data_IF_489086183828
#
_entry.id   IF_489086183828
#
_cell.length_a   1.000
_cell.length_b   1.000
_cell.length_c   1.000
_cell.angle_alpha   90.00
_cell.angle_beta   90.00
_cell.angle_gamma   90.00
#
_symmetry.space_group_name_H-M   'P 1'
#
loop_
_entity.id
_entity.type
_entity.pdbx_description
1 polymer ?
#
# COMPACT_ATOMS: atom_id res chain seq x y z
N UNK A 1 -9.88 -10.82 -38.34
CA UNK A 1 -8.82 -10.89 -37.70
C UNK A 1 -7.82 -9.82 -37.66
N UNK A 2 -7.63 -9.45 -38.74
CA UNK A 2 -6.59 -8.19 -38.89
C UNK A 2 -6.68 -7.39 -37.92
N UNK A 3 -8.00 -6.78 -38.16
CA UNK A 3 -8.04 -5.60 -37.39
C UNK A 3 -7.83 -5.57 -35.65
N UNK A 4 -7.99 -6.84 -35.59
CA UNK A 4 -7.77 -7.27 -34.07
C UNK A 4 -6.29 -7.48 -33.97
N UNK A 5 -5.70 -7.88 -34.76
CA UNK A 5 -3.75 -8.04 -34.74
C UNK A 5 -3.45 -6.56 -34.73
N UNK A 6 -4.16 -5.78 -35.62
CA UNK A 6 -3.38 -4.78 -35.59
C UNK A 6 -3.47 -3.22 -34.27
N UNK A 7 -4.68 -4.06 -33.64
CA UNK A 7 -5.23 -2.98 -32.25
C UNK A 7 -4.27 -3.52 -31.00
N UNK A 8 -3.74 -4.99 -31.03
CA UNK A 8 -2.84 -5.49 -30.04
C UNK A 8 -1.55 -4.78 -30.74
N UNK A 9 -0.98 -4.82 -31.72
CA UNK A 9 0.26 -4.33 -31.89
C UNK A 9 0.49 -2.70 -31.90
N UNK A 10 -0.83 -1.74 -32.25
CA UNK A 10 -0.66 -0.42 -31.73
C UNK A 10 -0.51 -0.29 -30.13
N UNK A 11 -1.16 -1.41 -29.24
CA UNK A 11 -1.67 -0.84 -28.00
C UNK A 11 0.28 -1.70 -27.32
N UNK A 12 0.83 -2.84 -27.67
CA UNK A 12 2.07 -2.92 -27.55
C UNK A 12 3.12 -1.78 -27.84
N UNK A 13 3.17 -1.18 -28.77
CA UNK A 13 4.36 -0.37 -29.69
C UNK A 13 4.11 0.95 -28.71
N UNK A 14 2.76 1.15 -28.63
CA UNK A 14 2.26 2.36 -27.33
C UNK A 14 2.81 2.37 -26.12
N UNK A 15 2.79 0.92 -25.13
CA UNK A 15 2.98 0.69 -24.25
C UNK A 15 4.48 0.46 -23.67
N UNK A 16 5.01 0.05 -24.97
CA UNK A 16 6.70 0.35 -25.12
C UNK A 16 7.24 1.70 -25.06
N UNK A 17 6.75 2.28 -25.47
CA UNK A 17 6.93 3.51 -25.83
C UNK A 17 6.79 4.69 -24.89
N UNK A 18 5.91 4.32 -23.83
CA UNK A 18 5.50 4.78 -23.34
C UNK A 18 6.42 4.62 -22.10
N UNK A 19 6.35 3.63 -21.63
CA UNK A 19 7.39 2.79 -20.88
C UNK A 19 8.84 3.45 -20.77
N UNK A 20 9.10 3.15 -22.16
CA UNK A 20 11.01 4.19 -22.51
C UNK A 20 10.82 5.72 -22.04
N UNK A 21 9.81 6.45 -22.25
CA UNK A 21 9.75 7.54 -22.10
C UNK A 21 9.93 7.94 -20.61
N UNK A 22 9.00 7.42 -19.86
CA UNK A 22 9.00 7.35 -18.21
C UNK A 22 10.29 7.05 -17.99
N UNK A 23 10.96 5.58 -18.32
CA UNK A 23 12.31 5.65 -17.65
C UNK A 23 13.01 6.66 -17.76
N UNK A 24 13.10 6.86 -18.81
CA UNK A 24 14.08 8.30 -19.44
C UNK A 24 13.45 10.15 -18.61
N UNK A 25 12.60 9.85 -18.37
CA UNK A 25 12.23 10.64 -17.65
C UNK A 25 12.77 10.82 -16.29
N UNK A 26 12.42 9.76 -15.37
CA UNK A 26 12.97 9.41 -14.33
C UNK A 26 14.98 9.36 -13.96
N UNK A 27 15.17 9.02 -15.39
CA UNK A 27 17.11 9.36 -15.27
C UNK A 27 17.23 11.06 -15.31
N UNK A 28 16.71 11.56 -16.17
CA UNK A 28 16.95 12.74 -16.42
C UNK A 28 16.62 13.50 -14.74
N UNK A 29 15.18 13.25 -13.82
CA UNK A 29 14.92 13.63 -13.12
C UNK A 29 15.50 13.45 -11.72
N UNK A 30 16.52 12.16 -11.63
CA UNK A 30 17.09 11.60 -10.86
C UNK A 30 18.47 12.09 -10.98
N UNK A 31 18.97 12.39 -12.45
CA UNK A 31 20.47 13.40 -12.56
C UNK A 31 20.19 14.60 -12.64
N UNK A 32 19.04 15.09 -12.30
CA UNK A 32 19.07 16.63 -12.27
C UNK A 32 20.20 17.06 -11.52
N UNK A 33 20.42 18.45 -11.97
CA UNK A 33 21.69 19.27 -11.61
C UNK A 33 21.81 19.40 -9.97
N UNK A 34 20.06 20.49 -9.48
CA UNK A 34 19.39 20.51 -8.56
C UNK A 34 19.23 19.53 -7.47
N UNK A 35 19.79 19.63 -6.37
CA UNK A 35 19.66 18.79 -5.54
C UNK A 35 18.34 18.40 -4.98
N UNK A 36 17.61 19.40 -4.86
CA UNK A 36 16.14 18.67 -4.68
C UNK A 36 15.17 18.45 -5.10
N UNK A 37 15.23 18.55 -6.36
CA UNK A 37 14.60 17.77 -7.63
C UNK A 37 14.65 16.54 -7.38
N UNK A 38 16.18 16.26 -6.95
CA UNK A 38 16.96 14.81 -6.93
C UNK A 38 16.25 13.83 -5.99
N UNK A 39 16.16 14.73 -4.49
CA UNK A 39 15.57 14.36 -3.60
C UNK A 39 14.02 14.59 -3.47
N UNK A 40 13.56 14.99 -4.37
CA UNK A 40 11.84 14.67 -4.04
C UNK A 40 11.31 13.69 -5.31
N UNK A 41 12.47 13.45 -6.01
CA UNK A 41 12.11 12.39 -7.17
C UNK A 41 12.47 11.11 -6.65
N UNK A 42 13.58 10.93 -5.69
CA UNK A 42 13.54 9.73 -5.02
C UNK A 42 12.51 9.26 -3.77
N UNK A 43 12.03 10.25 -3.05
CA UNK A 43 10.93 10.21 -2.63
C UNK A 43 9.67 9.91 -3.03
N UNK A 44 9.24 10.45 -3.78
CA UNK A 44 7.94 10.02 -5.06
C UNK A 44 7.93 8.49 -5.13
N UNK A 45 9.62 7.82 -6.14
CA UNK A 45 9.61 7.08 -6.68
C UNK A 45 9.84 5.76 -5.55
N UNK A 46 10.41 5.93 -4.41
CA UNK A 46 10.45 4.94 -3.06
C UNK A 46 8.96 5.05 -2.78
N UNK A 47 8.34 6.31 -2.86
CA UNK A 47 6.34 5.64 -1.89
C UNK A 47 5.50 4.73 -3.04
N UNK A 48 5.47 5.40 -4.33
CA UNK A 48 5.42 4.85 -5.17
C UNK A 48 5.57 2.93 -5.25
N UNK A 49 7.02 2.61 -5.06
CA UNK A 49 7.34 1.36 -4.85
C UNK A 49 6.66 0.53 -4.06
N UNK A 50 6.29 1.45 -2.87
CA UNK A 50 5.96 0.98 -1.22
C UNK A 50 5.03 0.59 -1.11
N UNK A 51 3.75 1.34 -1.87
CA UNK A 51 2.72 1.56 -2.35
C UNK A 51 2.36 -0.28 -3.31
N UNK A 52 2.82 -0.16 -4.18
CA UNK A 52 3.03 -1.18 -4.78
C UNK A 52 3.07 -2.86 -4.32
N UNK A 53 4.24 -2.65 -3.82
CA UNK A 53 4.68 -3.64 -2.91
C UNK A 53 3.91 -4.15 -1.78
N UNK A 54 3.15 -3.07 -0.86
CA UNK A 54 1.91 -3.00 -0.08
C UNK A 54 0.76 -3.63 -0.87
N UNK A 55 0.39 -3.20 -1.60
CA UNK A 55 -1.00 -4.08 -2.86
C UNK A 55 -0.42 -5.28 -2.96
N UNK A 56 0.77 -5.93 -3.58
CA UNK A 56 0.62 -7.23 -3.38
C UNK A 56 1.05 -8.36 -2.91
N UNK A 57 1.98 -8.07 -1.33
CA UNK A 57 1.66 -8.54 -0.25
C UNK A 57 0.74 -8.75 0.22
N UNK A 58 -0.39 -7.87 0.36
CA UNK A 58 -1.96 -8.07 0.82
C UNK A 58 -2.50 -8.89 0.24
N UNK A 59 -2.36 -8.74 -1.25
CA UNK A 59 -3.16 -9.78 -2.53
C UNK A 59 -3.13 -10.79 -2.26
N UNK A 60 -1.14 -11.06 -2.01
CA UNK A 60 -0.62 -12.54 -1.47
C UNK A 60 -0.98 -13.15 -0.59
N UNK A 61 -1.39 -12.23 0.70
CA UNK A 61 -1.52 -13.06 2.26
C UNK A 61 -3.27 -13.04 2.22
N UNK A 62 -3.92 -12.31 1.36
CA UNK A 62 -5.79 -12.41 1.36
C UNK A 62 -6.05 -13.78 0.45
N UNK A 63 -5.12 -14.02 -0.86
CA UNK A 63 -5.07 -15.35 -1.70
C UNK A 63 -4.82 -16.37 -0.92
N UNK A 64 -3.94 -16.72 0.39
CA UNK A 64 -4.01 -17.41 1.00
C UNK A 64 -5.22 -17.99 1.96
N UNK A 65 -5.52 -16.36 2.81
CA UNK A 65 -6.34 -16.83 3.63
C UNK A 65 -7.55 -17.14 2.71
N UNK A 66 -8.06 -17.11 1.68
CA UNK A 66 -9.00 -17.34 0.67
C UNK A 66 -8.93 -18.98 0.34
N UNK A 67 -7.97 -19.20 0.18
CA UNK A 67 -7.54 -21.00 0.00
C UNK A 67 -7.80 -21.58 1.21
N UNK A 68 -7.11 -21.21 2.49
CA UNK A 68 -6.98 -21.58 3.74
C UNK A 68 -8.12 -21.91 4.22
N UNK A 69 -9.16 -20.78 4.39
CA UNK A 69 -10.11 -20.54 5.37
C UNK A 69 -11.53 -20.50 4.47
N UNK A 70 -11.59 -19.84 3.77
CA UNK A 70 -12.67 -19.67 2.65
C UNK A 70 -13.84 -20.90 1.46
N UNK A 71 -12.49 -21.66 1.47
CA UNK A 71 -12.88 -22.85 0.60
C UNK A 71 -14.28 -23.57 0.84
N UNK A 72 -14.93 -23.53 2.07
CA UNK A 72 -16.47 -23.88 2.67
C UNK A 72 -17.04 -22.89 3.22
N UNK A 73 -16.58 -21.81 3.41
CA UNK A 73 -17.41 -20.85 3.92
C UNK A 73 -18.35 -20.25 4.08
N UNK A 74 -19.31 -19.79 5.30
CA UNK A 74 -20.84 -19.26 4.77
C UNK A 74 -20.10 -17.32 4.33
N UNK A 75 -21.38 -17.11 3.78
CA UNK A 75 -21.34 -15.21 3.59
C UNK A 75 -20.89 -14.89 4.90
N UNK A 76 -21.56 -14.76 5.78
CA UNK A 76 -21.06 -14.22 7.39
C UNK A 76 -19.82 -14.45 7.54
N UNK A 77 -19.33 -15.85 7.85
CA UNK A 77 -17.97 -16.28 7.99
C UNK A 77 -16.99 -15.42 7.38
N UNK A 78 -16.61 -15.52 6.20
CA UNK A 78 -16.29 -14.98 4.98
C UNK A 78 -15.79 -13.20 5.82
N UNK A 79 -17.27 -12.68 5.93
CA UNK A 79 -16.85 -11.27 6.85
C UNK A 79 -16.11 -11.01 8.06
N UNK A 80 -16.14 -11.75 8.80
CA UNK A 80 -15.88 -12.21 10.49
C UNK A 80 -14.20 -12.53 9.56
N UNK A 81 -13.77 -13.51 9.17
CA UNK A 81 -12.33 -13.55 8.67
C UNK A 81 -11.97 -11.90 8.31
N UNK A 82 -12.76 -11.52 7.32
CA UNK A 82 -11.76 -10.11 6.77
C UNK A 82 -11.81 -9.35 7.93
N UNK A 83 -13.13 -8.91 8.46
CA UNK A 83 -13.06 -8.09 9.82
C UNK A 83 -11.98 -8.40 10.77
N UNK A 84 -11.75 -9.61 11.05
CA UNK A 84 -10.08 -10.03 12.02
C UNK A 84 -9.11 -9.81 11.29
N UNK A 85 -9.13 -10.24 9.98
CA UNK A 85 -7.81 -9.89 8.78
C UNK A 85 -7.53 -8.56 9.00
N UNK A 86 -8.09 -7.21 8.79
CA UNK A 86 -7.87 -5.96 9.08
C UNK A 86 -7.71 -6.02 10.38
N UNK A 87 -7.83 -6.63 11.76
CA UNK A 87 -7.80 -6.30 12.91
C UNK A 87 -6.66 -6.66 13.23
N UNK A 88 -5.83 -7.65 12.45
CA UNK A 88 -4.47 -8.33 12.27
C UNK A 88 -3.90 -7.38 12.43
N UNK A 89 -3.91 -6.49 10.72
CA UNK A 89 -3.07 -5.41 10.29
C UNK A 89 -3.11 -4.37 10.69
N UNK A 90 -4.08 -4.00 11.27
CA UNK A 90 -4.53 -2.42 12.22
C UNK A 90 -3.26 -2.69 13.37
N UNK A 91 -3.18 -4.05 14.75
CA UNK A 91 -2.71 -4.11 15.48
C UNK A 91 -1.16 -4.55 15.17
N UNK A 92 -1.19 -4.66 14.06
CA UNK A 92 0.97 -5.27 13.49
C UNK A 92 0.95 -3.44 13.03
N UNK A 93 0.10 -2.73 12.58
CA UNK A 93 1.22 -1.03 12.28
C UNK A 93 1.09 -0.54 13.95
N UNK A 94 0.10 -0.79 14.62
CA UNK A 94 0.19 -0.24 15.94
C UNK A 94 1.67 -0.57 16.44
N UNK A 95 1.91 -2.11 16.76
CA UNK A 95 2.88 -2.65 17.43
C UNK A 95 3.99 -1.93 16.52
N UNK A 96 4.18 -1.36 15.18
CA UNK A 96 5.46 -1.03 14.47
C UNK A 96 5.56 0.06 15.02
N UNK A 97 4.80 1.20 15.34
CA UNK A 97 4.66 2.74 15.60
C UNK A 97 5.00 2.31 17.19
N UNK A 98 4.77 1.62 18.26
CA UNK A 98 5.09 1.43 19.33
C UNK A 98 6.56 0.99 19.54
N UNK A 99 6.83 -0.07 19.08
CA UNK A 99 8.72 -0.28 18.83
C UNK A 99 9.70 1.19 18.13
N UNK A 100 8.95 1.40 17.38
CA UNK A 100 9.38 2.93 16.46
C UNK A 100 9.50 3.78 17.53
N UNK A 101 9.05 4.43 18.31
CA UNK A 101 8.68 5.04 20.09
C UNK A 101 9.64 4.64 21.02
N UNK A 102 9.44 3.01 21.07
CA UNK A 102 9.96 2.90 22.20
C UNK A 102 12.36 3.38 21.77
N UNK A 103 12.30 2.56 20.62
CA UNK A 103 13.57 2.61 20.46
C UNK A 103 13.92 3.97 20.46
N UNK A 104 13.36 4.99 20.15
CA UNK A 104 13.59 5.98 20.00
C UNK A 104 13.72 6.92 21.09
N UNK A 105 12.94 6.60 21.91
CA UNK A 105 12.98 7.18 23.21
C UNK A 105 14.09 6.41 23.91
N UNK A 106 14.53 5.21 23.82
CA UNK A 106 15.73 4.71 24.80
C UNK A 106 16.91 5.08 24.05
N UNK A 107 17.45 5.53 22.84
CA UNK A 107 17.99 6.20 22.29
C UNK A 107 18.18 7.77 22.15
N UNK A 108 17.48 8.56 23.07
CA UNK A 108 17.64 9.69 22.91
C UNK A 108 18.89 10.05 23.59
N UNK A 109 19.48 10.56 23.33
CA UNK A 109 21.03 11.14 24.04
C UNK A 109 21.06 12.45 24.48
N UNK A 110 21.16 12.78 25.73
CA UNK A 110 20.98 14.00 26.24
C UNK A 110 21.87 15.46 25.62
N UNK A 111 22.43 14.95 24.50
CA UNK A 111 22.62 16.37 23.94
C UNK A 111 21.96 16.17 22.40
N UNK A 112 21.21 15.41 21.96
CA UNK A 112 20.58 15.12 20.45
C UNK A 112 19.91 16.37 20.68
N UNK A 113 19.94 17.06 19.38
CA UNK A 113 18.66 18.26 18.95
C UNK A 113 17.72 17.64 18.48
N UNK A 114 16.41 18.66 18.67
CA UNK A 114 14.96 17.98 18.51
C UNK A 114 14.56 17.87 16.96
N UNK A 115 15.39 18.57 16.20
CA UNK A 115 15.45 17.94 14.98
C UNK A 115 16.41 16.88 14.54
N UNK A 116 17.22 16.70 14.91
CA UNK A 116 17.91 15.32 14.88
C UNK A 116 17.21 14.08 14.83
N UNK A 117 16.23 14.42 16.37
CA UNK A 117 15.29 13.44 16.97
C UNK A 117 14.30 13.24 15.53
N UNK A 118 13.75 14.23 15.39
CA UNK A 118 12.69 14.10 14.67
C UNK A 118 12.82 13.54 12.97
N UNK A 119 14.12 13.79 12.55
CA UNK A 119 14.44 13.10 11.15
C UNK A 119 15.10 11.68 11.33
N UNK A 120 15.41 10.85 12.31
CA UNK A 120 15.45 9.35 12.26
C UNK A 120 13.94 8.91 12.42
N UNK A 121 13.47 9.54 13.48
CA UNK A 121 11.84 9.06 13.83
C UNK A 121 11.35 9.28 12.40
N UNK A 122 10.91 10.39 11.72
CA UNK A 122 10.32 10.33 10.24
C UNK A 122 11.44 9.29 9.28
N UNK A 123 12.63 9.12 9.36
CA UNK A 123 13.15 7.49 8.49
C UNK A 123 12.26 6.38 8.44
N UNK A 124 12.85 6.36 10.14
CA UNK A 124 12.16 4.83 10.40
C UNK A 124 10.32 4.69 10.05
N UNK A 125 9.77 5.91 10.14
CA UNK A 125 8.36 5.73 9.78
C UNK A 125 8.21 5.48 8.38
N UNK A 126 8.86 6.43 7.47
CA UNK A 126 8.91 6.44 6.23
C UNK A 126 9.58 5.00 5.73
N UNK A 127 10.51 4.43 6.28
CA UNK A 127 10.71 3.08 5.71
C UNK A 127 9.74 2.04 6.59
N UNK A 128 9.06 2.09 7.30
CA UNK A 128 8.40 0.80 7.93
C UNK A 128 7.06 1.06 8.06
N UNK A 129 6.83 1.93 8.72
CA UNK A 129 5.38 2.43 9.17
C UNK A 129 4.48 2.78 7.54
N UNK A 130 4.86 3.52 6.92
CA UNK A 130 4.45 3.51 5.59
C UNK A 130 3.73 2.21 4.69
N UNK A 131 4.67 1.38 4.95
CA UNK A 131 4.62 -0.34 3.77
C UNK A 131 3.05 -0.53 4.78
N UNK A 132 3.23 -1.07 6.19
CA UNK A 132 2.40 -1.38 6.93
C UNK A 132 1.06 -0.95 6.69
N UNK A 133 1.34 0.39 6.48
CA UNK A 133 -0.40 1.39 6.92
C UNK A 133 -0.74 0.89 5.03
N UNK A 134 0.13 1.32 4.57
CA UNK A 134 -0.79 0.73 3.28
C UNK A 134 -1.53 -1.02 2.99
N UNK A 135 -0.49 -1.83 3.45
CA UNK A 135 -1.54 -3.27 4.11
C UNK A 135 -2.52 -3.23 4.89
N UNK A 136 -2.55 -2.43 5.43
CA UNK A 136 -3.95 -2.31 6.54
C UNK A 136 -4.54 -1.64 5.94
N UNK A 137 -4.51 -0.40 5.10
CA UNK A 137 -5.11 0.17 3.92
C UNK A 137 -6.08 -0.67 3.64
N UNK A 138 -4.97 -1.60 2.60
CA UNK A 138 -5.87 -2.41 2.11
C UNK A 138 -6.59 -3.63 2.17
N UNK A 139 -6.11 -4.05 3.06
CA UNK A 139 -6.84 -5.16 4.45
C UNK A 139 -8.17 -4.40 4.99
N UNK A 140 -8.49 -3.01 5.03
CA UNK A 140 -9.24 -2.20 5.37
C UNK A 140 -10.44 -2.22 4.18
N UNK A 141 -10.06 -1.90 3.54
CA UNK A 141 -10.65 -1.97 1.90
C UNK A 141 -11.32 -3.06 1.53
N UNK A 142 -10.85 -3.93 1.63
CA UNK A 142 -11.05 -5.87 1.09
C UNK A 142 -12.45 -6.06 2.54
N UNK A 143 -12.20 -5.38 3.75
CA UNK A 143 -13.50 -5.64 5.18
C UNK A 143 -14.64 -5.11 4.77
N UNK A 144 -14.30 -3.73 4.20
CA UNK A 144 -15.63 -2.71 4.07
C UNK A 144 -16.32 -3.32 2.75
N UNK A 145 -15.61 -4.02 1.83
CA UNK A 145 -16.26 -4.41 0.83
C UNK A 145 -17.06 -5.17 0.88
N UNK A 146 -16.18 -6.18 1.64
CA UNK A 146 -17.20 -7.74 1.88
C UNK A 146 -18.14 -7.07 2.73
N UNK A 147 -18.58 -6.18 3.38
CA UNK A 147 -19.13 -5.84 4.66
C UNK A 147 -20.43 -5.35 3.44
N UNK A 148 -20.05 -4.20 2.44
CA UNK A 148 -20.84 -3.81 1.56
C UNK A 148 -21.84 -4.66 0.60
N UNK A 149 -21.21 -6.20 0.70
CA UNK A 149 -22.14 -6.92 0.01
C UNK A 149 -23.00 -8.16 1.00
N UNK A 150 -23.67 -7.71 1.69
CA UNK A 150 -24.31 -8.36 2.39
C UNK A 150 -25.63 -7.61 1.96
N UNK A 151 -26.87 -8.87 2.65
CA UNK A 151 -27.65 -8.80 1.69
C UNK A 151 -28.85 -7.64 2.45
N UNK A 152 -28.70 -6.70 3.64
CA UNK A 152 -28.94 -5.29 3.82
C UNK A 152 -28.20 -4.24 2.81
N UNK A 153 -27.02 -4.49 3.28
CA UNK A 153 -26.48 -3.62 2.16
C UNK A 153 -26.71 -3.86 0.43
N UNK A 154 -26.97 -4.84 0.31
CA UNK A 154 -27.37 -5.04 -1.06
C UNK A 154 -28.50 -4.35 -1.94
N UNK A 155 -29.81 -4.35 -0.81
CA UNK A 155 -31.22 -3.70 -1.29
C UNK A 155 -31.39 -2.24 -2.10
N UNK A 156 -29.92 -1.33 -1.85
CA UNK A 156 -30.53 -0.01 -2.30
C UNK A 156 -29.21 0.49 -1.67
N UNK A 157 -28.89 1.79 -2.92
CA UNK A 157 -27.94 3.16 -2.52
C UNK A 157 -27.87 3.79 -1.12
N UNK A 158 -29.10 4.07 -0.98
CA UNK A 158 -29.51 4.69 0.04
C UNK A 158 -29.21 4.00 1.79
N UNK A 159 -29.14 2.83 2.19
CA UNK A 159 -29.16 1.98 3.06
C UNK A 159 -27.31 1.84 3.11
N UNK A 160 -26.87 2.35 2.20
CA UNK A 160 -24.73 2.00 1.97
C UNK A 160 -24.18 2.97 2.62
N UNK A 161 -25.08 4.00 2.64
CA UNK A 161 -24.85 5.21 3.33
C UNK A 161 -25.36 6.10 4.69
N UNK A 162 -26.30 5.17 4.83
CA UNK A 162 -26.53 5.75 6.70
C UNK A 162 -26.28 5.09 7.63
#
# INVERSE_FOLDING_TARGET
>A
AERASQGQAVAIASTLILGICFQMGLFCLTNHPDEDMRRYTYEVVSTTISIFSAVLIFQTCNHFVEIFLLEKASRTFSLVIAMMHMVVWMAGLQVVLYLIAVYNGRHMTRYETPRAHMERTEIMLKCYAVIIAHITGFASINAWGALQQLDFFRRGPAMSFA
#
